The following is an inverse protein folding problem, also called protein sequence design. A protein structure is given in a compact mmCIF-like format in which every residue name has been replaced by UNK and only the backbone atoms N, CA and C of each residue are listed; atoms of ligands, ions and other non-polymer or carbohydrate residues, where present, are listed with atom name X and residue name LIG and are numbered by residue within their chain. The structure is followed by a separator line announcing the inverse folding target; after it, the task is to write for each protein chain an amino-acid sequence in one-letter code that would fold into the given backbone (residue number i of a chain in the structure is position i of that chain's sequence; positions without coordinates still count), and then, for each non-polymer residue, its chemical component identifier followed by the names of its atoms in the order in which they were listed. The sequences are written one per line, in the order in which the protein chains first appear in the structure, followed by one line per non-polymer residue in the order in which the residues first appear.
data_IF_925176490235
#
_entry.id   IF_925176490235
#
_cell.length_a   1.000
_cell.length_b   1.000
_cell.length_c   1.000
_cell.angle_alpha   90.00
_cell.angle_beta   90.00
_cell.angle_gamma   90.00
#
_symmetry.space_group_name_H-M   'P 1'
#
loop_
_entity.id
_entity.type
_entity.pdbx_description
1 polymer ?
#
# COMPACT_ATOMS: atom_id res chain seq x y z
N UNK A 1 -9.41 -6.62 12.65
CA UNK A 1 -10.59 -7.42 13.14
C UNK A 1 -11.75 -7.09 11.64
N UNK A 2 -11.08 -8.39 10.68
CA UNK A 2 -11.48 -8.23 9.42
C UNK A 2 -12.80 -7.50 8.86
N UNK A 3 -13.24 -6.51 8.39
CA UNK A 3 -14.26 -5.88 8.11
C UNK A 3 -15.01 -6.60 6.40
N UNK A 4 -15.80 -7.84 6.86
CA UNK A 4 -16.58 -8.72 5.90
C UNK A 4 -16.55 -9.09 4.88
N UNK A 5 -17.03 -10.27 4.60
CA UNK A 5 -16.30 -10.97 2.67
C UNK A 5 -16.81 -9.60 1.99
N UNK A 6 -15.76 -9.26 1.46
CA UNK A 6 -16.29 -8.12 0.11
C UNK A 6 -17.12 -9.31 -1.05
N UNK A 7 -18.12 -8.45 -1.77
CA UNK A 7 -18.78 -8.93 -2.34
C UNK A 7 -18.92 -7.81 -3.73
N UNK A 8 -18.87 -8.15 -4.82
CA UNK A 8 -19.16 -7.11 -6.20
C UNK A 8 -20.55 -6.69 -5.94
N UNK A 9 -20.27 -5.70 -6.18
CA UNK A 9 -21.68 -4.52 -6.01
C UNK A 9 -21.36 -3.42 -6.41
N UNK A 10 -22.53 -3.07 -7.49
CA UNK A 10 -22.74 -1.56 -7.76
C UNK A 10 -21.49 -0.56 -7.17
N UNK A 11 -21.76 -0.28 -5.96
CA UNK A 11 -20.45 0.45 -5.30
C UNK A 11 -18.70 0.20 -5.68
N UNK A 12 -18.37 -1.37 -5.30
CA UNK A 12 -17.42 -1.68 -6.05
C UNK A 12 -16.81 -1.38 -7.60
N UNK A 13 -18.20 -1.68 -8.30
CA UNK A 13 -17.76 -1.32 -9.42
C UNK A 13 -17.47 0.26 -9.92
N UNK A 14 -18.55 0.87 -9.20
CA UNK A 14 -17.83 2.31 -9.54
C UNK A 14 -16.33 2.54 -8.99
N UNK A 15 -16.00 2.23 -7.87
CA UNK A 15 -14.53 2.29 -7.48
C UNK A 15 -13.66 1.73 -8.33
N UNK A 16 -13.89 0.07 -8.95
CA UNK A 16 -13.27 -0.47 -10.36
C UNK A 16 -13.20 0.33 -11.01
N UNK A 17 -13.68 1.51 -11.77
CA UNK A 17 -13.97 1.75 -12.56
C UNK A 17 -13.03 3.53 -12.22
N UNK A 18 -13.08 3.64 -11.21
CA UNK A 18 -12.50 4.75 -10.97
C UNK A 18 -10.92 4.78 -10.84
N UNK A 19 -10.79 3.23 -10.52
CA UNK A 19 -9.06 2.27 -10.44
C UNK A 19 -8.75 2.27 -11.81
N UNK A 20 -9.75 1.66 -12.68
CA UNK A 20 -9.27 1.38 -14.11
C UNK A 20 -9.11 2.93 -15.00
N UNK A 21 -9.69 4.32 -14.59
CA UNK A 21 -9.99 5.24 -15.75
C UNK A 21 -8.78 6.28 -14.93
N UNK A 22 -7.30 6.01 -13.81
CA UNK A 22 -6.74 6.55 -14.24
C UNK A 22 -5.53 7.11 -15.04
N UNK A 23 -6.07 6.22 -15.97
CA UNK A 23 -4.88 6.67 -16.96
C UNK A 23 -3.57 7.04 -17.38
N UNK A 24 -2.33 7.00 -16.24
CA UNK A 24 -1.15 6.76 -16.12
C UNK A 24 -0.92 5.59 -16.40
N UNK A 25 0.35 5.09 -17.23
CA UNK A 25 1.06 3.38 -17.35
C UNK A 25 1.04 3.02 -15.89
N UNK A 26 0.72 3.81 -14.67
CA UNK A 26 1.34 3.24 -13.70
C UNK A 26 -0.11 3.47 -12.38
N UNK A 27 -0.82 3.58 -13.47
CA UNK A 27 -2.28 3.68 -12.07
C UNK A 27 -2.23 2.00 -11.68
N UNK A 28 -3.61 2.06 -10.11
CA UNK A 28 -3.83 1.18 -9.44
C UNK A 28 -4.14 0.19 -9.78
N UNK A 29 -4.59 -0.17 -10.79
CA UNK A 29 -5.22 -1.54 -11.36
C UNK A 29 -4.51 -1.92 -13.46
N UNK A 30 -3.26 -0.77 -13.14
CA UNK A 30 -2.74 -1.04 -15.05
C UNK A 30 -2.51 -2.67 -14.81
N UNK A 31 -2.63 -2.96 -16.48
CA UNK A 31 -2.31 -4.40 -16.84
C UNK A 31 -3.11 -5.42 -16.26
N UNK A 32 -3.78 -4.83 -14.72
CA UNK A 32 -4.39 -6.19 -14.52
C UNK A 32 -5.73 -6.49 -15.01
N UNK A 33 -6.18 -7.57 -15.81
CA UNK A 33 -7.78 -7.92 -16.07
C UNK A 33 -8.51 -8.45 -15.09
N UNK A 34 -7.67 -8.78 -13.63
CA UNK A 34 -8.69 -9.79 -12.78
C UNK A 34 -9.87 -8.19 -12.37
N UNK A 35 -11.32 -8.91 -11.64
CA UNK A 35 -12.26 -8.01 -11.39
C UNK A 35 -11.19 -7.71 -9.74
N UNK A 36 -12.11 -5.97 -9.43
CA UNK A 36 -11.27 -5.59 -7.76
C UNK A 36 -11.62 -6.78 -7.07
N UNK A 37 -12.75 -7.43 -7.07
CA UNK A 37 -13.23 -8.69 -6.03
C UNK A 37 -12.30 -9.54 -5.84
N UNK A 38 -11.80 -10.22 -7.09
CA UNK A 38 -10.89 -10.94 -6.81
C UNK A 38 -9.48 -10.59 -6.16
N UNK A 39 -9.12 -9.26 -7.00
CA UNK A 39 -7.33 -9.00 -6.09
C UNK A 39 -8.00 -8.63 -4.48
N UNK A 40 -8.75 -8.06 -3.82
CA UNK A 40 -9.24 -8.52 -2.80
C UNK A 40 -8.99 -9.49 -2.30
N UNK A 41 -9.90 -10.41 -2.52
CA UNK A 41 -9.77 -11.89 -1.91
C UNK A 41 -8.50 -12.80 -2.34
N UNK A 42 -7.86 -12.46 -3.11
CA UNK A 42 -6.55 -12.89 -2.70
C UNK A 42 -5.60 -12.45 -1.76
N UNK A 43 -5.44 -11.00 -2.50
CA UNK A 43 -5.18 -10.51 -1.20
C UNK A 43 -5.24 -10.40 0.27
N UNK A 44 -6.27 -10.59 0.80
CA UNK A 44 -6.92 -11.24 1.90
C UNK A 44 -6.40 -12.03 2.24
N UNK A 45 -6.48 -13.10 1.72
CA UNK A 45 -6.37 -14.54 1.70
C UNK A 45 -4.83 -14.85 2.26
N UNK A 46 -3.60 -13.95 1.35
CA UNK A 46 -2.00 -13.79 1.09
C UNK A 46 -1.72 -13.28 2.77
N UNK A 47 -2.40 -12.31 3.27
CA UNK A 47 -2.25 -11.62 4.80
C UNK A 47 -2.57 -12.74 5.51
N UNK A 48 -3.73 -13.18 5.44
CA UNK A 48 -4.24 -14.94 6.41
C UNK A 48 -2.78 -15.55 6.42
N UNK A 49 -2.87 -15.98 5.28
CA UNK A 49 -2.08 -17.00 5.53
C UNK A 49 -0.53 -16.94 6.17
N UNK A 50 -0.25 -15.58 5.75
CA UNK A 50 1.05 -14.88 7.12
C UNK A 50 0.65 -14.88 8.61
N UNK A 51 -0.52 -14.86 8.78
CA UNK A 51 -1.07 -14.74 10.22
C UNK A 51 -0.80 -13.03 10.22
N UNK A 52 -1.06 -12.77 9.44
CA UNK A 52 -1.29 -11.38 9.67
C UNK A 52 -2.91 -10.32 9.66
N UNK A 53 -2.71 -8.85 9.76
CA UNK A 53 -3.87 -8.62 9.55
C UNK A 53 -3.43 -6.88 8.72
N UNK A 54 -4.07 -6.65 7.67
CA UNK A 54 -3.97 -5.43 6.89
C UNK A 54 -3.71 -4.05 7.81
N UNK A 55 -3.83 -4.33 9.04
CA UNK A 55 -3.78 -3.11 9.77
C UNK A 55 -1.99 -3.29 10.44
N UNK A 56 -1.60 -4.32 10.49
CA UNK A 56 -0.26 -4.46 11.17
C UNK A 56 0.43 -4.34 9.82
N UNK A 57 0.10 -4.34 8.90
CA UNK A 57 1.17 -4.05 7.50
C UNK A 57 1.06 -2.75 7.43
N UNK A 58 -0.16 -2.18 7.52
CA UNK A 58 -0.32 -0.64 7.25
C UNK A 58 0.73 0.22 8.76
N UNK A 59 -0.05 -0.41 9.65
CA UNK A 59 1.05 0.47 10.96
C UNK A 59 2.31 0.10 10.79
N UNK A 60 3.09 -1.09 10.56
CA UNK A 60 4.43 -1.16 9.96
C UNK A 60 4.98 -0.22 9.10
N UNK A 61 4.09 0.14 7.82
CA UNK A 61 4.89 1.01 6.93
C UNK A 61 4.59 2.49 7.05
N UNK A 62 3.46 2.88 8.49
CA UNK A 62 3.36 3.70 8.31
C UNK A 62 4.72 4.56 9.92
N UNK A 63 4.92 3.59 10.45
CA UNK A 63 6.11 3.70 11.31
C UNK A 63 7.58 4.07 10.76
N UNK A 64 7.63 3.49 9.23
CA UNK A 64 8.73 3.57 8.29
C UNK A 64 8.50 5.05 7.66
N UNK A 65 7.32 5.30 7.16
CA UNK A 65 7.04 6.82 6.96
C UNK A 65 7.15 8.23 7.90
N UNK A 66 6.53 8.00 9.28
CA UNK A 66 6.64 8.93 10.23
C UNK A 66 8.27 9.12 10.55
N UNK A 67 9.17 8.28 10.30
CA UNK A 67 10.48 8.35 10.56
C UNK A 67 11.18 9.06 9.25
N UNK A 68 10.56 8.64 8.33
CA UNK A 68 11.28 9.62 7.02
C UNK A 68 10.65 10.82 7.39
N UNK A 69 9.52 11.24 7.63
CA UNK A 69 8.96 12.82 7.62
C UNK A 69 9.64 13.40 8.55
N UNK A 70 10.08 12.87 9.75
CA UNK A 70 10.93 13.27 10.94
C UNK A 70 12.44 14.07 10.52
N UNK A 71 12.66 13.03 9.78
CA UNK A 71 14.21 13.35 8.86
C UNK A 71 14.08 14.59 7.90
N UNK A 72 13.48 15.11 7.74
CA UNK A 72 13.26 16.38 6.65
C UNK A 72 13.84 16.51 5.62
N UNK A 73 13.56 15.56 4.73
CA UNK A 73 13.92 15.36 3.31
C UNK A 73 15.42 14.37 3.14
N UNK A 74 15.97 14.06 4.45
CA UNK A 74 16.66 13.51 4.51
C UNK A 74 16.31 12.31 4.73
N UNK A 75 17.17 11.15 4.27
CA UNK A 75 17.39 9.57 4.34
C UNK A 75 17.53 9.15 6.08
N UNK A 76 16.78 8.92 6.26
CA UNK A 76 16.79 8.32 7.79
C UNK A 76 16.94 6.66 7.86
N UNK A 77 17.95 6.08 8.59
CA UNK A 77 18.22 4.45 9.15
C UNK A 77 17.49 4.34 10.28
N UNK A 78 16.43 2.98 10.09
CA UNK A 78 15.72 2.67 10.95
C UNK A 78 16.29 1.18 11.46
N UNK A 79 16.31 0.89 12.76
CA UNK A 79 16.52 -0.47 13.43
C UNK A 79 18.13 -0.84 12.57
N UNK A 80 18.74 0.31 12.77
CA UNK A 80 20.42 0.08 11.69
C UNK A 80 19.89 -0.86 10.49
N UNK A 81 19.02 -1.53 9.94
CA UNK A 81 18.79 -2.37 8.60
C UNK A 81 18.51 -1.85 7.68
N UNK A 82 16.99 -0.36 7.78
CA UNK A 82 16.23 0.03 6.77
C UNK A 82 16.92 1.20 6.71
N UNK A 83 17.23 1.84 5.50
CA UNK A 83 17.31 2.89 4.86
C UNK A 83 15.94 3.24 4.42
N UNK A 84 15.16 4.83 4.89
CA UNK A 84 13.71 5.56 4.50
C UNK A 84 14.12 6.65 3.71
N UNK A 85 13.84 6.94 3.02
CA UNK A 85 13.72 8.33 2.36
C UNK A 85 12.27 8.91 1.95
N UNK A 86 11.46 10.08 1.95
CA UNK A 86 10.59 10.58 1.55
C UNK A 86 10.56 11.70 0.82
N UNK A 87 9.83 11.83 -0.16
CA UNK A 87 9.72 12.55 -1.50
C UNK A 87 8.22 13.01 -1.13
N UNK A 88 7.93 14.59 -1.01
CA UNK A 88 6.84 15.13 -1.37
C UNK A 88 6.65 15.41 -2.18
N UNK A 89 5.55 15.24 -3.22
CA UNK A 89 5.22 15.95 -4.23
C UNK A 89 3.90 16.78 -4.15
N UNK A 90 3.84 18.11 -4.56
CA UNK A 90 2.71 19.08 -4.41
C UNK A 90 1.52 18.56 -5.34
N UNK A 91 0.22 18.74 -4.35
CA UNK A 91 -1.20 18.48 -4.61
C UNK A 91 -1.37 17.33 -3.43
N UNK A 92 -2.67 16.46 -3.40
CA UNK A 92 -3.37 15.80 -2.30
C UNK A 92 -4.06 14.89 -3.34
N UNK A 93 -4.44 13.42 -2.99
CA UNK A 93 -5.33 12.26 -3.73
C UNK A 93 -6.30 12.16 -2.76
N UNK A 94 -7.29 11.78 -3.25
CA UNK A 94 -8.80 11.53 -2.55
C UNK A 94 -8.47 9.75 -2.86
N UNK A 95 -8.99 9.28 -1.93
CA UNK A 95 -9.63 8.02 -1.40
C UNK A 95 -10.13 7.47 -3.04
N UNK A 96 -10.16 6.22 -3.94
CA UNK A 96 -10.46 5.98 -4.66
C UNK A 96 -12.32 5.02 -4.66
N UNK A 97 -12.47 4.67 -3.17
CA UNK A 97 -13.61 4.28 -2.46
C UNK A 97 -14.44 5.13 -1.92
N UNK A 98 -13.79 6.88 -2.19
CA UNK A 98 -14.82 7.73 -1.69
C UNK A 98 -14.67 8.09 0.41
N UNK A 99 -13.93 7.51 0.36
CA UNK A 99 -13.67 8.03 1.90
C UNK A 99 -13.25 9.47 2.43
N UNK A 100 -14.11 9.72 3.42
CA UNK A 100 -13.71 11.36 3.49
C UNK A 100 -12.21 11.74 3.51
N UNK A 101 -11.31 12.50 3.35
CA UNK A 101 -9.95 13.19 3.64
C UNK A 101 -9.12 12.78 2.26
N UNK A 102 -8.02 13.98 2.35
CA UNK A 102 -7.04 14.38 1.20
C UNK A 102 -5.58 13.57 2.19
N UNK A 103 -4.98 12.83 0.94
CA UNK A 103 -3.74 12.17 1.31
C UNK A 103 -2.49 12.95 0.46
N UNK A 104 -1.77 13.14 1.02
CA UNK A 104 -0.31 13.73 0.45
C UNK A 104 -0.03 13.00 -0.44
N UNK A 105 0.68 13.35 -1.69
CA UNK A 105 1.19 13.11 -2.61
C UNK A 105 2.82 13.01 -2.53
N UNK A 106 2.89 11.46 -1.88
CA UNK A 106 4.30 11.34 -1.18
C UNK A 106 4.94 10.20 -1.93
N UNK A 107 5.82 9.52 -1.60
CA UNK A 107 6.70 9.04 -2.54
C UNK A 107 8.27 7.96 -1.16
N UNK A 108 7.49 7.23 -0.22
CA UNK A 108 8.38 6.30 0.27
C UNK A 108 9.10 5.62 -0.14
N UNK A 109 10.82 5.71 0.16
CA UNK A 109 11.06 4.49 -0.74
C UNK A 109 11.97 4.14 0.79
N UNK A 110 11.69 2.38 1.06
CA UNK A 110 12.55 1.85 1.54
C UNK A 110 13.62 0.64 0.71
N UNK A 111 14.99 0.99 1.62
CA UNK A 111 15.98 -0.04 1.44
C UNK A 111 16.62 -0.71 2.48
N UNK A 112 16.03 -1.87 2.14
CA UNK A 112 17.14 -3.19 3.32
C UNK A 112 18.78 -3.05 3.09
N UNK A 113 19.31 -2.84 4.21
CA UNK A 113 20.78 -2.62 4.03
C UNK A 113 21.17 -3.69 3.57
N UNK A 114 21.12 -4.63 4.06
CA UNK A 114 21.77 -6.34 3.89
C UNK A 114 21.67 -6.88 2.83
N UNK A 115 20.53 -6.86 1.89
CA UNK A 115 20.20 -7.54 0.26
C UNK A 115 20.45 -6.42 -0.83
N UNK A 116 19.98 -4.73 -0.42
CA UNK A 116 19.68 -4.06 -1.43
C UNK A 116 18.79 -3.74 -2.02
N UNK A 117 17.76 -4.57 -1.49
CA UNK A 117 16.31 -4.74 -1.84
C UNK A 117 15.21 -4.03 -1.42
N UNK A 118 14.45 -3.23 -2.73
CA UNK A 118 13.98 -2.01 -2.25
C UNK A 118 12.17 -2.17 -2.17
N UNK A 119 11.71 -1.51 -1.74
CA UNK A 119 10.10 -1.19 -1.78
C UNK A 119 9.51 0.37 -1.77
N UNK A 120 8.63 0.72 -2.40
CA UNK A 120 8.22 2.26 -2.89
C UNK A 120 7.01 2.06 -2.05
N UNK A 121 5.83 2.95 -1.55
CA UNK A 121 4.61 3.45 -1.49
C UNK A 121 4.21 4.80 -1.05
N UNK A 122 3.10 5.40 -0.98
CA UNK A 122 2.53 6.40 -0.42
C UNK A 122 2.00 6.71 0.49
N UNK A 123 1.70 8.02 1.12
CA UNK A 123 0.67 7.89 2.42
C UNK A 123 -0.70 7.01 1.94
N UNK A 124 -1.28 7.35 0.33
CA UNK A 124 -2.37 6.70 -0.19
C UNK A 124 -2.76 5.23 0.01
N UNK A 125 -1.27 4.92 0.07
CA UNK A 125 -1.26 3.29 0.29
C UNK A 125 -1.43 2.66 1.30
N UNK A 126 -1.35 3.34 2.52
CA UNK A 126 -0.96 2.93 4.03
C UNK A 126 -2.51 3.01 4.04
N UNK A 127 -3.47 3.92 3.44
CA UNK A 127 -4.84 4.07 4.28
C UNK A 127 -5.56 2.84 2.92
N UNK A 128 -5.15 2.67 1.61
CA UNK A 128 -5.66 1.31 0.97
C UNK A 128 -5.64 0.16 1.81
N UNK A 129 -4.72 0.04 1.76
CA UNK A 129 -4.25 -0.98 2.37
C UNK A 129 -5.14 -1.32 4.05
N UNK A 130 -5.35 -0.47 4.59
CA UNK A 130 -5.78 -0.57 6.58
C UNK A 130 -7.31 -0.29 6.29
N UNK A 131 -7.79 0.13 4.97
CA UNK A 131 -9.20 0.49 5.64
C UNK A 131 -9.54 -0.36 4.43
N UNK A 132 -9.22 -0.92 3.01
CA UNK A 132 -9.84 -1.68 1.82
C UNK A 132 -8.99 -2.60 1.58
N UNK A 133 -8.01 -3.18 2.38
CA UNK A 133 -7.14 -4.18 1.87
C UNK A 133 -6.27 -4.68 -0.09
N UNK A 134 -6.17 -3.05 0.13
CA UNK A 134 -5.92 -3.51 -1.29
C UNK A 134 -4.47 -3.01 -1.23
N UNK A 135 -3.70 -3.82 -2.08
CA UNK A 135 -2.55 -3.89 -2.30
C UNK A 135 -2.06 -3.20 -4.07
N UNK A 136 -2.76 -2.51 -4.69
CA UNK A 136 -2.73 -2.59 -6.02
C UNK A 136 -2.91 -3.74 -6.87
N UNK A 137 -3.35 -3.46 -8.30
CA UNK A 137 -3.15 -4.84 -9.07
C UNK A 137 -2.08 -5.78 -9.50
N UNK A 138 -1.68 -6.17 -9.89
CA UNK A 138 -0.49 -7.06 -10.06
C UNK A 138 0.44 -6.77 -10.88
N UNK A 139 0.07 -5.89 -12.45
CA UNK A 139 1.27 -4.96 -12.63
C UNK A 139 1.19 -3.62 -12.75
N UNK A 140 1.05 -2.99 -11.27
CA UNK A 140 1.09 -1.82 -10.59
C UNK A 140 2.54 -1.94 -10.29
N UNK A 141 3.70 -1.01 -10.88
CA UNK A 141 4.83 -1.13 -10.41
C UNK A 141 4.61 -0.44 -8.92
N UNK A 142 3.58 0.03 -8.36
CA UNK A 142 3.06 0.41 -6.97
C UNK A 142 2.64 -0.52 -6.35
N UNK A 143 2.41 -2.12 -6.47
CA UNK A 143 1.79 -2.53 -5.79
C UNK A 143 2.86 -3.27 -4.84
N UNK A 144 2.24 -3.57 -3.60
CA UNK A 144 2.65 -3.73 -2.10
C UNK A 144 2.15 -5.12 -2.36
N UNK A 145 3.14 -6.24 -2.64
CA UNK A 145 2.45 -7.63 -2.45
C UNK A 145 2.69 -7.81 -1.43
N UNK A 146 1.98 -8.49 -0.64
CA UNK A 146 1.75 -9.29 1.30
C UNK A 146 2.90 -9.99 1.65
N UNK A 147 3.29 -10.79 1.01
CA UNK A 147 4.42 -11.85 1.20
C UNK A 147 5.85 -10.60 1.42
N UNK A 148 6.24 -9.86 0.13
CA UNK A 148 7.10 -9.22 -0.22
C UNK A 148 6.84 -8.13 0.91
N UNK A 149 6.25 -7.74 1.45
CA UNK A 149 6.12 -6.44 2.52
C UNK A 149 6.26 -7.38 3.45
N UNK A 150 5.44 -8.12 4.16
CA UNK A 150 6.08 -8.58 5.62
C UNK A 150 7.43 -9.32 5.30
N UNK A 151 7.75 -9.72 4.67
CA UNK A 151 9.43 -9.60 4.81
C UNK A 151 10.37 -8.30 4.47
N UNK A 152 10.07 -8.16 3.89
CA UNK A 152 11.01 -6.46 3.62
C UNK A 152 10.76 -5.78 4.60
N UNK A 153 10.15 -5.84 5.82
CA UNK A 153 9.29 -5.22 6.91
C UNK A 153 9.56 -5.69 7.87
N UNK A 154 9.72 -7.08 8.22
CA UNK A 154 10.16 -7.58 9.25
C UNK A 154 8.70 -7.48 10.43
N UNK A 155 7.10 -7.86 9.27
CA UNK A 155 6.05 -7.25 10.04
C UNK A 155 5.55 -8.72 10.43
N UNK A 156 5.55 -8.68 11.72
CA UNK A 156 5.49 -9.90 13.13
C UNK A 156 3.76 -10.66 12.92
N UNK A 157 3.71 -11.70 13.29
CA UNK A 157 2.15 -12.32 12.92
C UNK A 157 1.92 -11.80 14.76
N UNK A 158 0.32 -11.41 14.54
CA UNK A 158 -0.22 -11.70 15.74
C UNK A 158 -0.57 -12.85 16.36
#
# INVERSE_FOLDING_TARGET
MGRYPVYQSPQLDAVESRLRRSGDPHGYLAGDPRPLITILTEDDRAVKALGLTHEAIAARLRAFTEAAKNALGGPVVVEALWRVQLEDFRGRLPCPWGHPGLYPKTHVRLERLDTGETLQWTDLSLHMIQAHGFYQGLKSPYRLDPEKVASMCAVLPE
#
